data_IF_177400991122
#
_entry.id   IF_177400991122
#
_cell.length_a   1.000
_cell.length_b   1.000
_cell.length_c   1.000
_cell.angle_alpha   90.00
_cell.angle_beta   90.00
_cell.angle_gamma   90.00
#
_symmetry.space_group_name_H-M   'P 1'
#
loop_
_entity.id
_entity.type
_entity.pdbx_description
1 polymer ?
#
# COMPACT_ATOMS: atom_id res chain seq x y z
N UNK A 1 -21.38 -7.06 -3.48
CA UNK A 1 -20.55 -6.22 -2.76
C UNK A 1 -19.91 -5.33 -3.95
N UNK A 2 -19.71 -3.87 -3.78
CA UNK A 2 -18.96 -3.42 -5.01
C UNK A 2 -17.61 -3.42 -5.12
N UNK A 3 -16.70 -3.12 -6.53
CA UNK A 3 -15.40 -3.51 -6.63
C UNK A 3 -14.64 -2.46 -5.96
N UNK A 4 -13.76 -2.74 -5.11
CA UNK A 4 -12.97 -1.89 -4.74
C UNK A 4 -11.91 -1.08 -5.68
N UNK A 5 -11.39 0.20 -5.56
CA UNK A 5 -10.62 0.52 -6.26
C UNK A 5 -9.19 1.25 -5.51
N UNK A 6 -8.32 -0.19 -5.41
CA UNK A 6 -7.08 0.03 -4.57
C UNK A 6 -6.32 1.20 -4.32
N UNK A 7 -5.98 1.39 -6.04
CA UNK A 7 -5.34 3.23 -6.69
C UNK A 7 -5.78 3.87 -5.92
N UNK A 8 -7.31 4.16 -5.93
CA UNK A 8 -7.97 5.42 -5.55
C UNK A 8 -7.87 5.08 -4.13
N UNK A 9 -7.68 4.29 -2.89
CA UNK A 9 -8.21 4.17 -1.73
C UNK A 9 -6.70 4.77 -1.56
N UNK A 10 -5.62 4.23 -2.01
CA UNK A 10 -4.14 4.83 -1.48
C UNK A 10 -3.72 6.36 -1.70
N UNK A 11 -4.34 6.56 -3.48
CA UNK A 11 -4.04 8.31 -3.77
C UNK A 11 -4.44 8.69 -3.05
N UNK A 12 -5.87 8.88 -1.91
CA UNK A 12 -6.92 9.33 -1.57
C UNK A 12 -5.82 9.32 0.04
N UNK A 13 -5.15 8.15 1.00
CA UNK A 13 -4.54 8.09 1.94
C UNK A 13 -3.35 9.00 1.82
N UNK A 14 -2.45 9.29 0.29
CA UNK A 14 -1.35 9.46 0.54
C UNK A 14 -1.76 11.36 0.27
N UNK A 15 -2.86 11.79 -0.11
CA UNK A 15 -3.68 13.09 -0.21
C UNK A 15 -3.79 13.82 1.05
N UNK A 16 -4.51 12.49 1.69
CA UNK A 16 -4.92 13.13 3.40
C UNK A 16 -3.75 13.44 4.16
N UNK A 17 -2.55 12.34 4.49
CA UNK A 17 -1.64 13.40 4.44
C UNK A 17 -0.58 13.81 4.82
N UNK A 18 -0.73 13.89 3.35
CA UNK A 18 0.31 15.53 2.33
C UNK A 18 -0.61 16.77 3.43
N UNK A 19 -2.09 16.31 3.27
CA UNK A 19 -2.98 18.01 3.55
C UNK A 19 -2.45 17.89 5.12
N UNK A 20 -2.82 17.13 6.09
CA UNK A 20 -2.41 17.42 7.34
C UNK A 20 -1.20 17.82 7.64
N UNK A 21 -0.33 17.19 7.32
CA UNK A 21 1.12 17.77 7.38
C UNK A 21 1.54 18.92 7.12
N UNK A 22 0.78 19.55 5.69
CA UNK A 22 0.43 20.79 5.65
C UNK A 22 0.17 22.14 6.19
N UNK A 23 -1.13 21.56 6.86
CA UNK A 23 -1.89 21.89 7.85
C UNK A 23 -0.55 22.62 8.93
N UNK A 24 -0.12 21.48 9.69
CA UNK A 24 0.32 21.18 11.03
C UNK A 24 1.28 22.03 10.97
N UNK A 25 2.24 22.43 9.33
CA UNK A 25 3.10 23.29 9.71
C UNK A 25 2.95 24.71 9.02
N UNK A 26 1.45 25.00 8.79
CA UNK A 26 0.49 26.32 8.32
C UNK A 26 0.18 26.73 9.67
N UNK A 27 -0.32 26.13 10.66
CA UNK A 27 -0.48 26.42 12.39
C UNK A 27 0.96 26.79 13.16
N UNK A 28 2.05 26.57 12.76
CA UNK A 28 3.09 26.09 13.57
C UNK A 28 3.42 26.04 14.13
N UNK A 29 2.22 24.47 14.43
CA UNK A 29 2.76 23.13 15.16
C UNK A 29 4.08 22.08 14.26
N UNK A 30 4.76 22.77 14.67
CA UNK A 30 5.73 21.98 14.72
C UNK A 30 6.62 20.60 14.70
N UNK A 31 5.92 20.02 16.14
CA UNK A 31 6.24 19.54 16.99
C UNK A 31 5.06 18.10 16.04
N UNK A 32 3.68 18.60 15.99
CA UNK A 32 3.13 17.13 15.19
C UNK A 32 3.45 17.38 13.69
N UNK A 33 4.12 18.47 13.18
CA UNK A 33 4.40 18.07 11.84
C UNK A 33 5.79 17.16 11.94
N UNK A 34 6.81 17.27 12.69
CA UNK A 34 7.80 16.53 12.86
C UNK A 34 7.55 14.90 13.08
N UNK A 35 6.52 15.09 14.09
CA UNK A 35 5.78 13.49 14.60
C UNK A 35 5.15 12.77 13.03
N UNK A 36 4.80 13.38 12.46
CA UNK A 36 4.13 13.43 11.03
C UNK A 36 5.58 13.06 10.10
N UNK A 37 6.43 13.26 10.01
CA UNK A 37 8.05 13.24 9.47
C UNK A 37 8.63 11.75 10.25
N UNK A 38 8.15 11.73 11.19
CA UNK A 38 9.09 10.73 11.86
C UNK A 38 7.94 9.40 11.34
N UNK A 39 6.51 9.55 11.05
CA UNK A 39 5.68 9.09 10.37
C UNK A 39 6.11 8.29 8.91
N UNK A 40 7.22 9.46 8.69
CA UNK A 40 7.38 10.43 6.97
C UNK A 40 7.65 8.36 6.26
N UNK A 41 8.09 7.29 7.48
CA UNK A 41 7.91 5.68 6.79
C UNK A 41 6.44 5.00 6.07
N UNK A 42 5.48 5.59 6.87
CA UNK A 42 3.80 5.08 6.12
C UNK A 42 3.82 5.88 4.67
N UNK A 43 4.00 7.14 4.73
CA UNK A 43 3.90 7.89 3.50
C UNK A 43 4.79 7.20 2.14
N UNK A 44 5.91 6.66 2.68
CA UNK A 44 6.93 6.44 1.81
C UNK A 44 6.44 4.72 1.32
N UNK A 45 6.03 4.46 2.23
CA UNK A 45 5.01 2.67 2.24
C UNK A 45 4.43 3.08 1.13
N UNK A 46 3.06 3.70 1.51
CA UNK A 46 1.80 4.11 0.61
C UNK A 46 2.29 4.59 -0.42
N UNK A 47 3.40 5.39 -0.99
CA UNK A 47 3.76 5.53 -2.41
C UNK A 47 4.95 4.13 -2.98
N UNK A 48 5.56 3.55 -2.59
CA UNK A 48 6.13 2.18 -2.71
C UNK A 48 4.69 1.14 -3.15
N UNK A 49 4.05 1.16 -2.29
CA UNK A 49 2.62 -0.16 -2.48
C UNK A 49 1.90 0.76 -3.59
N UNK A 50 1.82 1.79 -4.17
CA UNK A 50 0.93 2.53 -5.16
C UNK A 50 1.80 1.93 -6.44
N UNK A 51 3.01 2.06 -6.73
CA UNK A 51 3.85 2.01 -7.51
C UNK A 51 4.17 0.36 -7.90
N UNK A 52 4.00 -0.70 -6.79
CA UNK A 52 4.24 -2.11 -6.83
C UNK A 52 2.78 -2.30 -7.60
N UNK A 53 1.60 -1.80 -6.67
CA UNK A 53 0.38 -2.39 -7.37
C UNK A 53 0.28 -1.72 -8.95
N UNK A 54 0.69 -0.81 -9.60
CA UNK A 54 0.54 -0.10 -10.90
C UNK A 54 1.22 -0.72 -11.60
N UNK A 55 2.27 -1.09 -11.20
CA UNK A 55 3.46 -2.40 -11.99
C UNK A 55 2.68 -3.89 -12.44
N UNK A 56 2.11 -4.44 -11.30
CA UNK A 56 1.39 -5.77 -11.15
C UNK A 56 0.29 -5.65 -12.60
N UNK A 57 -0.62 -4.66 -12.09
CA UNK A 57 -1.62 -4.56 -13.30
C UNK A 57 -1.26 -4.21 -14.61
N UNK A 58 0.26 -3.44 -15.06
CA UNK A 58 0.49 -2.96 -15.96
C UNK A 58 0.92 -4.51 -16.83
N UNK A 59 1.81 -5.06 -15.61
CA UNK A 59 2.66 -6.42 -16.18
C UNK A 59 1.45 -7.68 -16.52
N UNK A 60 0.25 -7.89 -16.08
CA UNK A 60 -0.90 -8.50 -15.64
C UNK A 60 -1.37 -8.26 -16.73
N UNK A 61 -1.57 -6.72 -17.70
CA UNK A 61 -2.41 -6.36 -18.81
C UNK A 61 -1.64 -6.88 -20.14
N UNK A 62 -0.54 -6.34 -19.78
CA UNK A 62 0.91 -7.08 -20.85
C UNK A 62 0.68 -8.81 -21.40
N UNK A 63 0.55 -9.30 -20.02
CA UNK A 63 0.36 -10.67 -20.47
C UNK A 63 -0.52 -11.34 -20.69
N UNK A 64 -1.97 -10.51 -19.99
CA UNK A 64 -3.48 -11.26 -21.23
C UNK A 64 -3.12 -10.75 -22.57
N UNK A 65 -2.48 -9.48 -22.94
CA UNK A 65 -2.35 -9.14 -24.00
C UNK A 65 -1.34 -9.41 -25.34
N UNK A 66 -0.63 -10.33 -24.18
CA UNK A 66 0.76 -11.11 -24.98
C UNK A 66 0.15 -11.87 -26.81
N UNK A 67 0.64 -11.70 -27.34
CA UNK A 67 -0.05 -12.29 -28.90
C UNK A 67 0.92 -13.33 -29.34
N UNK A 68 2.29 -14.00 -28.78
CA UNK A 68 3.31 -14.83 -28.59
C UNK A 68 4.04 -15.08 -27.67
N UNK A 69 4.80 -16.23 -27.54
CA UNK A 69 5.32 -16.89 -26.49
C UNK A 69 6.32 -15.95 -25.71
N UNK A 70 6.98 -14.98 -26.56
CA UNK A 70 8.37 -14.19 -26.34
C UNK A 70 7.45 -13.09 -25.21
N UNK A 71 6.50 -12.58 -25.45
CA UNK A 71 6.13 -11.57 -25.21
C UNK A 71 5.14 -12.17 -23.95
N UNK A 72 4.87 -12.99 -23.61
CA UNK A 72 4.22 -13.77 -22.53
C UNK A 72 5.41 -14.10 -21.55
N UNK A 73 6.52 -14.37 -22.18
CA UNK A 73 7.65 -15.01 -21.13
C UNK A 73 7.94 -13.54 -20.37
N UNK A 74 7.96 -12.58 -21.28
CA UNK A 74 8.77 -11.36 -20.36
C UNK A 74 7.60 -10.83 -19.44
N UNK A 75 6.56 -10.83 -20.09
CA UNK A 75 5.35 -10.24 -19.14
C UNK A 75 4.93 -11.02 -17.90
N UNK A 76 5.51 -12.16 -17.86
CA UNK A 76 5.01 -13.28 -17.00
C UNK A 76 6.53 -12.53 -16.08
N UNK A 77 7.90 -12.73 -16.18
CA UNK A 77 9.07 -12.70 -15.78
C UNK A 77 8.88 -11.12 -14.65
N UNK A 78 8.01 -9.97 -15.86
CA UNK A 78 7.71 -8.79 -15.22
C UNK A 78 6.52 -8.43 -14.00
N UNK A 79 5.82 -10.09 -14.24
CA UNK A 79 4.50 -10.42 -13.16
C UNK A 79 5.14 -10.72 -11.87
N UNK A 80 6.29 -11.41 -12.40
CA UNK A 80 6.92 -12.48 -11.01
C UNK A 80 7.63 -11.10 -10.13
N UNK A 81 8.47 -10.32 -10.67
CA UNK A 81 9.07 -9.39 -9.98
C UNK A 81 8.17 -8.33 -9.46
N UNK A 82 7.28 -7.81 -9.95
CA UNK A 82 6.23 -6.69 -9.50
C UNK A 82 5.66 -7.60 -8.31
N UNK A 83 5.33 -8.83 -8.31
CA UNK A 83 4.98 -9.35 -7.49
C UNK A 83 6.01 -9.77 -5.87
N UNK A 84 7.17 -9.72 -5.89
CA UNK A 84 8.02 -10.00 -4.96
C UNK A 84 8.40 -8.57 -4.46
N UNK A 85 8.46 -7.65 -5.43
CA UNK A 85 8.32 -6.37 -4.78
C UNK A 85 6.99 -6.01 -3.60
N UNK A 86 5.97 -6.68 -3.85
CA UNK A 86 4.99 -6.44 -3.28
C UNK A 86 4.97 -7.28 -1.85
N UNK A 87 5.82 -8.38 -1.60
CA UNK A 87 6.37 -9.32 -0.88
C UNK A 87 6.90 -8.39 0.58
N UNK A 88 6.11 -8.13 1.82
CA UNK A 88 6.82 -7.40 3.13
C UNK A 88 8.29 -8.07 3.15
N UNK A 89 8.70 -6.53 3.66
CA UNK A 89 10.56 -6.82 3.62
C UNK A 89 10.77 -7.21 5.07
N UNK A 90 10.07 -7.10 6.03
CA UNK A 90 9.97 -7.36 7.21
C UNK A 90 9.04 -8.22 7.76
N UNK A 91 8.99 -9.34 8.25
CA UNK A 91 7.94 -10.19 8.60
C UNK A 91 7.71 -9.91 10.43
N UNK A 92 8.49 -8.72 10.88
CA UNK A 92 7.79 -8.08 12.11
C UNK A 92 6.31 -7.12 11.94
N UNK A 93 6.08 -6.65 10.76
CA UNK A 93 5.08 -6.58 10.80
C UNK A 93 4.11 -7.50 10.84
N UNK A 94 3.83 -8.29 10.12
CA UNK A 94 3.12 -9.57 9.72
C UNK A 94 2.03 -9.96 11.35
N UNK A 95 2.82 -9.77 12.31
CA UNK A 95 2.50 -10.60 13.78
C UNK A 95 1.75 -9.64 14.27
N UNK A 96 1.99 -8.37 14.20
CA UNK A 96 0.88 -7.27 14.26
C UNK A 96 -0.66 -6.88 13.93
N UNK A 97 -0.48 -7.28 12.94
CA UNK A 97 -1.66 -6.72 11.62
C UNK A 97 -2.66 -7.91 11.66
N UNK A 98 -1.82 -9.38 12.16
CA UNK A 98 -2.70 -11.05 12.44
C UNK A 98 -3.15 -10.74 13.37
N UNK A 99 -2.28 -10.28 14.55
CA UNK A 99 -3.05 -10.61 15.99
C UNK A 99 -4.09 -9.19 16.36
N UNK A 100 -4.23 -7.90 15.73
CA UNK A 100 -5.41 -7.41 15.81
C UNK A 100 -6.25 -7.41 14.82
N UNK A 101 -6.27 -8.67 14.38
CA UNK A 101 -7.60 -8.80 13.67
C UNK A 101 -8.16 -10.05 14.42
N UNK A 102 -7.74 -10.50 15.23
CA UNK A 102 -8.21 -11.76 16.37
C UNK A 102 -9.10 -11.22 17.50
N UNK A 103 -9.57 -10.01 17.53
CA UNK A 103 -10.72 -9.52 18.62
C UNK A 103 -11.89 -9.93 18.42
N UNK A 104 -12.31 -11.24 18.89
CA UNK A 104 -13.99 -11.26 19.16
C UNK A 104 -13.86 -10.84 20.35
N UNK A 105 -14.83 -9.95 20.45
CA UNK A 105 -15.03 -9.20 22.14
C UNK A 105 -16.29 -10.11 22.29
N UNK A 106 -16.40 -11.39 22.97
CA UNK A 106 -17.32 -11.83 23.49
C UNK A 106 -17.78 -10.69 24.96
N UNK A 107 -18.20 -9.74 24.83
CA UNK A 107 -19.00 -9.53 25.72
C UNK A 107 -20.45 -10.05 25.52
N UNK A 108 -20.34 -10.49 27.16
CA UNK A 108 -21.80 -10.35 27.76
C UNK A 108 -22.23 -12.27 27.93
N UNK A 109 -21.85 -13.33 29.44
CA UNK A 109 -23.41 -12.76 29.95
C UNK A 109 -22.88 -12.95 31.57
N UNK A 110 -23.36 -12.19 32.33
CA UNK A 110 -23.44 -12.25 33.50
C UNK A 110 -22.62 -12.43 34.99
#
# INVERSE_FOLDING_TARGET
>A
MSRVDVLAVIDDHIGHYATVQKWARDEGNHHYADELDEHSGTLTQLRLTRTAITELQAAARAYLAARDLADQVTADDRLRAALAACEPTDPHNEREAVDGLCVEENDDEQ
#
